data_IF_639105948044
#
_entry.id   IF_639105948044
#
_cell.length_a   1.000
_cell.length_b   1.000
_cell.length_c   1.000
_cell.angle_alpha   90.00
_cell.angle_beta   90.00
_cell.angle_gamma   90.00
#
_symmetry.space_group_name_H-M   'P 1'
#
loop_
_entity.id
_entity.type
_entity.pdbx_description
1 polymer ?
#
# COMPACT_ATOMS: atom_id res chain seq x y z
N UNK A 1 -5.32 -5.25 13.22
CA UNK A 1 -3.79 -4.97 12.41
C UNK A 1 -3.75 -5.46 11.25
N UNK A 2 -3.74 -5.09 10.40
CA UNK A 2 -3.55 -5.48 8.85
C UNK A 2 -2.40 -3.91 8.31
N UNK A 3 -1.17 -4.13 9.17
CA UNK A 3 -0.12 -3.09 8.99
C UNK A 3 1.19 -4.35 9.16
N UNK A 4 2.23 -4.10 8.31
CA UNK A 4 3.47 -4.88 8.96
C UNK A 4 3.55 -4.51 9.98
N UNK A 5 3.77 -4.63 11.53
CA UNK A 5 3.94 -3.67 12.45
C UNK A 5 5.52 -2.89 12.65
N UNK A 6 5.34 -1.74 12.78
CA UNK A 6 6.60 -0.71 12.71
C UNK A 6 7.77 -1.76 13.53
N UNK A 7 7.46 -2.00 14.69
CA UNK A 7 8.66 -3.20 15.80
C UNK A 7 8.71 -4.51 14.87
N UNK A 8 8.13 -4.44 13.60
CA UNK A 8 8.80 -5.83 12.80
C UNK A 8 10.38 -4.94 11.83
N UNK A 9 9.83 -3.71 10.94
CA UNK A 9 10.34 -2.71 10.67
C UNK A 9 11.84 -2.65 11.31
N UNK A 10 11.78 -1.94 12.56
CA UNK A 10 12.64 -1.86 13.79
C UNK A 10 13.77 -2.95 14.30
N UNK A 11 12.94 -3.97 13.50
CA UNK A 11 13.54 -5.52 14.22
C UNK A 11 14.56 -5.80 13.17
N UNK A 12 14.05 -5.48 11.89
CA UNK A 12 14.84 -6.11 10.91
C UNK A 12 16.97 -5.85 10.81
N UNK A 13 17.35 -5.11 12.01
CA UNK A 13 18.43 -5.38 12.22
C UNK A 13 19.80 -4.81 11.59
N UNK A 14 19.36 -4.19 10.12
CA UNK A 14 20.23 -3.28 9.42
C UNK A 14 20.92 -2.31 9.95
N UNK A 15 22.12 -2.24 10.53
CA UNK A 15 22.91 -0.80 11.25
C UNK A 15 22.81 -0.07 10.63
N UNK A 16 22.43 0.11 9.59
CA UNK A 16 21.66 1.35 8.76
C UNK A 16 20.29 1.69 9.33
N UNK A 17 19.55 1.36 9.29
CA UNK A 17 18.12 1.74 9.66
C UNK A 17 18.06 2.17 10.99
N UNK A 18 18.01 3.45 11.81
CA UNK A 18 18.16 4.17 12.80
C UNK A 18 16.22 4.24 12.83
N UNK A 19 15.95 4.42 14.14
CA UNK A 19 14.53 4.47 14.75
C UNK A 19 13.83 5.37 14.30
N UNK A 20 14.89 6.50 14.22
CA UNK A 20 14.59 7.98 13.38
C UNK A 20 13.83 7.82 12.14
N UNK A 21 14.43 6.83 11.11
CA UNK A 21 13.96 6.50 10.05
C UNK A 21 12.62 5.62 9.59
N UNK A 22 11.80 4.90 10.92
CA UNK A 22 10.92 4.63 10.56
C UNK A 22 9.92 5.76 11.42
N UNK A 23 9.27 6.46 10.34
CA UNK A 23 8.12 7.41 11.18
C UNK A 23 6.65 6.64 11.08
N UNK A 24 6.11 6.21 12.07
CA UNK A 24 4.57 5.84 12.11
C UNK A 24 3.57 7.07 11.63
N UNK A 25 2.70 7.19 11.22
CA UNK A 25 1.41 7.73 11.60
C UNK A 25 0.52 7.62 11.57
N UNK A 26 -0.03 8.24 12.74
CA UNK A 26 -0.78 7.74 14.05
C UNK A 26 -2.30 7.85 13.63
N UNK A 27 -2.50 7.89 12.46
CA UNK A 27 -3.88 7.64 11.75
C UNK A 27 -3.56 7.11 10.64
N UNK A 28 -4.68 5.62 10.38
CA UNK A 28 -4.67 4.79 9.07
C UNK A 28 -5.70 5.34 7.79
N UNK A 29 -5.56 6.40 8.33
CA UNK A 29 -7.11 7.36 7.31
C UNK A 29 -6.70 8.05 6.30
N UNK A 30 -6.70 7.90 5.06
CA UNK A 30 -6.45 8.45 3.91
C UNK A 30 -6.70 9.74 3.66
N UNK A 31 -8.11 10.16 3.82
CA UNK A 31 -9.25 10.67 3.14
C UNK A 31 -9.22 12.97 3.52
N UNK A 32 -9.01 12.84 4.91
CA UNK A 32 -9.23 14.25 5.63
C UNK A 32 -8.00 14.32 6.65
N UNK A 33 -7.32 13.11 7.44
CA UNK A 33 -6.78 14.07 8.48
C UNK A 33 -5.11 13.91 7.80
N UNK A 34 -4.79 12.95 7.00
CA UNK A 34 -3.80 13.02 6.29
C UNK A 34 -2.84 14.66 5.44
N UNK A 35 -3.41 15.58 5.38
CA UNK A 35 -2.58 17.09 5.16
C UNK A 35 -2.27 16.73 6.67
N UNK A 36 -2.89 16.95 8.05
CA UNK A 36 -2.59 17.88 8.94
C UNK A 36 -1.63 16.69 9.25
N UNK A 37 -1.24 15.85 9.03
CA UNK A 37 -0.18 15.06 9.83
C UNK A 37 1.36 14.50 8.38
N UNK A 38 0.63 14.00 7.17
CA UNK A 38 1.65 13.60 6.07
C UNK A 38 2.45 14.82 5.99
N UNK A 39 1.75 16.33 5.74
CA UNK A 39 2.38 17.19 5.25
C UNK A 39 4.15 17.63 6.50
N UNK A 40 3.66 17.78 7.80
CA UNK A 40 4.51 18.44 8.86
C UNK A 40 5.75 16.56 8.90
N UNK A 41 5.50 15.77 8.38
CA UNK A 41 6.00 14.35 8.71
C UNK A 41 6.64 14.48 7.37
N UNK A 42 6.30 14.65 6.25
CA UNK A 42 7.08 14.67 5.45
C UNK A 42 8.35 15.81 5.41
N UNK A 43 7.54 17.08 5.53
CA UNK A 43 8.33 18.41 5.87
C UNK A 43 9.33 18.15 7.07
N UNK A 44 9.53 17.36 8.13
CA UNK A 44 10.10 16.74 8.98
C UNK A 44 11.75 15.81 8.44
N UNK A 45 10.88 15.20 7.56
CA UNK A 45 12.38 14.14 7.09
C UNK A 45 13.12 14.84 6.18
N UNK A 46 12.17 15.77 5.16
CA UNK A 46 13.32 16.39 4.15
C UNK A 46 13.61 17.38 4.98
N UNK A 47 13.80 17.74 5.99
CA UNK A 47 14.59 19.37 6.90
C UNK A 47 15.58 18.94 7.75
N UNK A 48 15.78 17.07 7.72
CA UNK A 48 17.13 16.66 8.16
C UNK A 48 18.17 17.07 7.67
N UNK A 49 19.36 17.03 8.42
CA UNK A 49 21.23 17.05 7.59
C UNK A 49 21.02 16.22 7.23
N UNK A 50 20.78 15.22 6.87
CA UNK A 50 20.81 14.25 5.91
C UNK A 50 19.65 13.68 5.49
N UNK A 51 18.99 14.27 4.64
CA UNK A 51 17.46 13.92 4.07
C UNK A 51 17.42 12.62 3.45
N UNK A 52 16.64 11.78 3.09
CA UNK A 52 16.55 10.44 2.84
C UNK A 52 16.50 10.27 0.98
N UNK A 53 17.37 10.03 0.32
CA UNK A 53 17.14 9.86 -1.40
C UNK A 53 15.81 9.21 -1.72
N UNK A 54 15.09 8.29 -0.84
CA UNK A 54 14.01 7.23 -1.00
C UNK A 54 13.46 7.30 -0.02
N UNK A 55 11.76 7.36 -0.31
CA UNK A 55 10.82 7.23 0.72
C UNK A 55 9.64 6.23 0.47
N UNK A 56 9.65 5.26 1.26
CA UNK A 56 8.71 3.90 1.12
C UNK A 56 7.86 4.27 1.87
N UNK A 57 6.03 4.37 1.50
CA UNK A 57 5.49 4.27 2.28
C UNK A 57 4.30 3.80 2.57
N UNK A 58 4.61 2.56 3.07
CA UNK A 58 3.28 1.49 3.82
C UNK A 58 2.41 2.13 3.76
N UNK A 59 0.59 1.90 3.09
CA UNK A 59 -0.40 1.85 3.78
C UNK A 59 -1.18 0.79 4.33
N UNK A 60 -2.04 1.51 5.19
CA UNK A 60 -3.06 0.36 5.67
C UNK A 60 -3.43 -0.50 4.58
N UNK A 61 -3.94 -1.61 4.43
CA UNK A 61 -4.64 -2.77 3.80
C UNK A 61 -5.94 -2.15 2.99
N UNK A 62 -6.65 -1.04 3.79
CA UNK A 62 -7.88 -0.49 3.54
C UNK A 62 -7.61 1.11 2.90
N UNK A 63 -6.64 1.33 2.59
CA UNK A 63 -6.28 2.60 2.61
C UNK A 63 -6.36 2.71 0.83
N UNK A 64 -7.02 4.17 0.32
CA UNK A 64 -6.86 4.22 -1.21
C UNK A 64 -5.64 4.92 -1.63
N UNK A 65 -4.74 4.17 -2.64
CA UNK A 65 -3.80 5.38 -2.89
C UNK A 65 -3.94 6.76 -3.56
N UNK A 66 -5.17 6.72 -4.33
CA UNK A 66 -5.54 7.72 -4.91
C UNK A 66 -5.11 9.44 -3.90
N UNK A 67 -5.96 9.13 -2.71
CA UNK A 67 -5.82 10.72 -1.75
C UNK A 67 -4.50 10.74 -1.24
N UNK A 68 -3.73 9.82 -1.20
CA UNK A 68 -2.04 9.87 -0.81
C UNK A 68 -0.98 10.30 -1.46
N UNK A 69 -1.17 9.83 -3.07
CA UNK A 69 -0.71 10.01 -4.40
C UNK A 69 -0.57 11.47 -4.73
N UNK A 70 -1.94 12.05 -4.30
CA UNK A 70 -2.35 13.81 -4.52
C UNK A 70 -2.28 14.59 -3.78
N UNK A 71 -1.41 14.16 -2.33
CA UNK A 71 -0.96 14.99 -1.39
C UNK A 71 0.53 15.34 -1.74
N UNK A 72 1.30 14.58 -2.41
CA UNK A 72 2.42 14.69 -3.15
C UNK A 72 2.49 15.87 -3.90
N UNK A 73 1.14 16.57 -4.58
CA UNK A 73 0.96 17.86 -5.68
C UNK A 73 0.77 19.17 -4.98
N UNK A 74 0.54 18.77 -3.44
CA UNK A 74 0.41 20.13 -2.53
C UNK A 74 2.41 20.91 -3.05
N UNK A 75 1.62 22.21 -2.43
CA UNK A 75 2.73 23.38 -3.28
C UNK A 75 3.78 23.10 -1.91
N UNK A 76 3.65 22.53 -0.90
CA UNK A 76 4.86 22.25 0.13
C UNK A 76 5.33 21.18 0.09
N UNK A 77 5.18 20.06 -0.68
CA UNK A 77 5.96 18.93 -1.01
C UNK A 77 6.42 18.90 -2.66
N UNK A 78 5.76 19.09 -3.81
CA UNK A 78 5.82 18.92 -5.23
C UNK A 78 6.98 19.49 -5.47
N UNK A 79 7.96 20.54 -4.97
CA UNK A 79 9.07 20.92 -5.18
C UNK A 79 9.76 20.35 -4.86
N UNK A 80 10.13 19.24 -4.06
CA UNK A 80 10.95 18.55 -3.26
C UNK A 80 11.05 17.35 -3.39
N UNK A 81 9.72 16.46 -3.66
CA UNK A 81 9.80 14.67 -4.48
C UNK A 81 8.65 14.47 -4.90
N UNK A 82 9.42 13.45 -5.71
CA UNK A 82 8.54 12.74 -6.47
C UNK A 82 7.85 11.32 -6.23
N UNK A 83 6.33 11.06 -6.80
CA UNK A 83 6.59 9.61 -6.54
C UNK A 83 7.08 8.91 -7.85
N UNK A 84 7.57 7.91 -7.26
CA UNK A 84 8.02 6.95 -8.54
C UNK A 84 7.21 6.02 -8.77
N UNK A 85 6.18 5.51 -8.17
CA UNK A 85 5.25 4.64 -8.44
C UNK A 85 4.56 4.63 -7.42
N UNK A 86 3.05 3.50 -7.79
CA UNK A 86 2.62 2.35 -6.58
C UNK A 86 2.90 1.24 -6.78
N UNK A 87 3.11 0.71 -5.64
CA UNK A 87 3.39 -0.91 -5.66
C UNK A 87 2.75 -1.28 -5.10
N UNK A 88 1.13 -2.75 -5.58
CA UNK A 88 0.36 -3.26 -5.24
C UNK A 88 0.37 -4.63 -5.02
N UNK A 89 0.73 -4.95 -3.42
CA UNK A 89 0.81 -6.54 -3.47
C UNK A 89 -0.43 -7.68 -3.31
N UNK A 90 -0.64 -8.19 -4.36
CA UNK A 90 -1.85 -9.10 -4.08
C UNK A 90 -1.79 -10.77 -3.11
N UNK A 91 -2.45 -10.90 -2.24
CA UNK A 91 -2.42 -12.26 -1.77
C UNK A 91 -3.18 -13.29 -3.37
N UNK A 92 -2.42 -14.11 -4.08
CA UNK A 92 -2.90 -14.74 -4.94
C UNK A 92 -4.08 -15.48 -4.85
N UNK A 93 -3.78 -16.13 -3.85
CA UNK A 93 -4.38 -17.21 -3.06
C UNK A 93 -5.89 -16.73 -2.86
N UNK A 94 -5.27 -15.49 -2.11
CA UNK A 94 -7.37 -14.90 -1.31
C UNK A 94 -7.85 -14.22 -2.76
N UNK A 95 -7.21 -13.83 -3.66
CA UNK A 95 -7.96 -13.18 -4.99
C UNK A 95 -8.70 -14.75 -5.53
N UNK A 96 -8.58 -15.32 -5.82
CA UNK A 96 -8.62 -16.84 -6.53
C UNK A 96 -9.75 -17.03 -5.68
N UNK A 97 -9.68 -17.32 -4.16
CA UNK A 97 -10.90 -17.44 -3.43
C UNK A 97 -11.52 -16.61 -2.58
N UNK A 98 -11.72 -15.41 -4.10
CA UNK A 98 -12.38 -14.07 -3.77
C UNK A 98 -12.77 -13.77 -2.53
N UNK A 99 -11.64 -14.17 -1.38
CA UNK A 99 -11.44 -13.44 -0.27
C UNK A 99 -10.70 -12.23 0.08
N UNK A 100 -11.15 -10.93 0.31
CA UNK A 100 -10.11 -10.08 0.72
C UNK A 100 -9.59 -9.41 1.80
N UNK A 101 -10.48 -10.35 2.97
CA UNK A 101 -10.46 -9.99 4.13
C UNK A 101 -9.99 -11.70 4.56
N UNK A 102 -9.33 -12.12 5.95
CA UNK A 102 -9.09 -13.27 6.69
C UNK A 102 -10.48 -12.74 7.56
N UNK A 103 -10.77 -11.91 8.21
CA UNK A 103 -12.05 -11.78 8.72
C UNK A 103 -12.77 -10.30 8.42
N UNK A 104 -13.84 -10.73 7.91
CA UNK A 104 -14.63 -9.92 6.69
C UNK A 104 -15.40 -9.02 8.19
N UNK A 105 -15.93 -9.76 9.36
CA UNK A 105 -16.15 -8.54 10.38
C UNK A 105 -15.71 -7.77 11.16
N UNK A 106 -14.14 -7.96 11.75
CA UNK A 106 -12.76 -7.05 12.26
C UNK A 106 -12.78 -6.04 11.18
N UNK A 107 -12.74 -6.20 9.62
CA UNK A 107 -12.36 -4.96 8.61
C UNK A 107 -13.61 -4.41 8.66
N UNK A 108 -15.13 -4.74 8.77
CA UNK A 108 -15.95 -3.93 8.52
C UNK A 108 -15.91 -3.28 9.92
N UNK A 109 -15.81 -3.77 11.03
CA UNK A 109 -15.59 -2.93 12.10
C UNK A 109 -14.72 -1.74 12.74
N UNK A 110 -13.36 -2.21 11.76
CA UNK A 110 -12.70 -1.04 11.84
C UNK A 110 -13.05 0.13 10.41
N UNK A 111 -13.42 -0.43 9.50
CA UNK A 111 -13.79 0.41 8.57
C UNK A 111 -14.68 1.69 9.02
N UNK A 112 -15.84 1.05 9.96
CA UNK A 112 -16.48 1.61 10.57
C UNK A 112 -16.78 2.78 11.60
N UNK A 113 -15.27 2.47 12.00
CA UNK A 113 -14.74 3.32 12.92
C UNK A 113 -13.66 4.71 11.87
N UNK A 114 -13.74 4.80 11.07
CA UNK A 114 -12.92 5.46 10.05
C UNK A 114 -13.85 6.13 9.18
N UNK A 115 -14.19 7.49 9.75
CA UNK A 115 -14.83 8.31 9.04
C UNK A 115 -14.20 8.67 7.61
N UNK A 116 -13.25 8.27 7.11
CA UNK A 116 -12.39 8.50 5.84
C UNK A 116 -12.78 7.49 4.93
N UNK A 117 -13.36 6.29 5.10
CA UNK A 117 -13.54 5.42 4.31
C UNK A 117 -15.01 5.58 3.84
N UNK A 118 -15.46 5.16 2.55
CA UNK A 118 -16.42 4.81 2.20
C UNK A 118 -16.94 3.66 2.84
N UNK A 119 -17.48 3.67 3.79
CA UNK A 119 -18.27 2.60 4.23
C UNK A 119 -19.07 1.45 3.71
N UNK A 120 -19.71 2.09 2.45
CA UNK A 120 -21.01 1.48 1.69
C UNK A 120 -20.32 0.28 0.31
N UNK A 121 -18.48 0.84 0.48
CA UNK A 121 -17.89 0.42 -0.70
C UNK A 121 -17.77 -1.30 -0.62
N UNK A 122 -17.99 -1.79 -1.23
CA UNK A 122 -17.43 -3.10 -0.91
C UNK A 122 -15.95 -3.76 -1.05
N UNK A 123 -15.69 -4.49 -0.12
CA UNK A 123 -13.80 -4.74 -0.60
C UNK A 123 -13.39 -5.02 -1.40
N UNK A 124 -14.14 -5.92 -2.50
CA UNK A 124 -13.82 -6.21 -4.09
C UNK A 124 -13.93 -4.58 -4.90
N UNK A 125 -14.77 -3.49 -4.41
CA UNK A 125 -14.36 -2.27 -4.94
C UNK A 125 -12.99 -2.11 -4.52
N UNK A 126 -12.72 -1.58 -3.11
CA UNK A 126 -11.26 -0.98 -3.15
C UNK A 126 -9.80 -1.74 -3.51
N UNK A 127 -9.94 -2.77 -3.73
CA UNK A 127 -8.91 -3.67 -4.54
C UNK A 127 -9.02 -3.61 -6.10
N UNK A 128 -10.01 -3.34 -6.73
CA UNK A 128 -10.12 -3.13 -8.04
C UNK A 128 -9.50 -1.23 -8.12
N UNK A 129 -9.87 -0.87 -7.00
CA UNK A 129 -9.34 0.83 -6.73
C UNK A 129 -7.63 0.86 -6.65
N UNK A 130 -7.12 -0.40 -6.04
CA UNK A 130 -6.15 -0.40 -5.60
C UNK A 130 -5.01 -1.03 -7.07
N UNK A 131 -5.57 -1.43 -7.83
CA UNK A 131 -5.36 -2.56 -8.54
C UNK A 131 -4.90 -1.10 -9.69
N UNK A 132 -6.21 -0.64 -10.04
CA UNK A 132 -6.33 0.93 -10.72
C UNK A 132 -5.39 1.64 -10.61
N UNK A 133 -5.10 2.01 -9.26
CA UNK A 133 -3.72 2.89 -9.11
C UNK A 133 -2.29 2.45 -9.22
N UNK A 134 -1.56 0.97 -8.90
CA UNK A 134 -0.84 0.67 -9.51
C UNK A 134 0.09 1.05 -10.29
N UNK A 135 1.54 0.80 -10.46
CA UNK A 135 2.51 1.22 -11.52
C UNK A 135 3.14 -0.40 -11.84
N UNK A 136 3.45 -1.27 -10.36
CA UNK A 136 3.65 -2.38 -9.98
C UNK A 136 2.77 -3.38 -9.39
N UNK A 137 2.33 -4.66 -9.99
CA UNK A 137 1.33 -5.48 -8.94
C UNK A 137 2.24 -6.59 -8.66
N UNK A 138 3.05 -6.79 -7.28
CA UNK A 138 3.23 -7.96 -7.11
C UNK A 138 2.41 -9.11 -6.52
N UNK A 139 2.19 -10.24 -7.22
CA UNK A 139 1.19 -11.02 -6.89
C UNK A 139 2.24 -12.35 -6.07
N UNK A 140 1.95 -12.59 -4.76
CA UNK A 140 2.49 -13.24 -4.04
C UNK A 140 1.71 -14.02 -3.38
N UNK A 141 2.37 -15.48 -2.93
CA UNK A 141 1.95 -16.58 -2.87
C UNK A 141 1.61 -17.35 -3.77
N UNK A 142 2.26 -17.17 -5.16
CA UNK A 142 2.11 -17.77 -6.29
C UNK A 142 1.98 -19.54 -6.50
N UNK A 143 2.41 -20.06 -5.29
CA UNK A 143 3.10 -21.44 -5.44
C UNK A 143 1.81 -22.24 -4.52
N UNK A 144 0.98 -21.11 -4.14
CA UNK A 144 -0.75 -22.02 -3.74
C UNK A 144 -1.53 -22.04 -4.70
N UNK A 145 -1.47 -21.68 -6.34
CA UNK A 145 -1.88 -21.38 -7.24
C UNK A 145 -1.49 -22.79 -8.15
N UNK A 146 -2.20 -23.42 -8.95
CA UNK A 146 -1.75 -23.92 -10.43
C UNK A 146 -1.95 -23.41 -11.22
N UNK A 147 -0.91 -23.14 -12.52
CA UNK A 147 -0.45 -22.73 -13.51
C UNK A 147 -1.60 -22.01 -13.55
N UNK A 148 -2.76 -22.89 -14.46
CA UNK A 148 -4.07 -21.85 -14.84
C UNK A 148 -4.19 -20.82 -14.05
N UNK A 149 -4.79 -21.30 -12.75
CA UNK A 149 -5.31 -20.22 -11.95
C UNK A 149 -4.66 -18.84 -11.99
N UNK A 150 -2.81 -19.32 -11.92
CA UNK A 150 -2.10 -18.05 -11.54
C UNK A 150 -2.11 -17.37 -13.50
N UNK A 151 -2.17 -17.87 -14.29
CA UNK A 151 -2.65 -17.33 -15.63
C UNK A 151 -3.88 -16.39 -15.96
N UNK A 152 -4.65 -17.67 -15.54
CA UNK A 152 -6.21 -16.36 -15.20
C UNK A 152 -5.90 -15.14 -14.30
N UNK A 153 -5.51 -15.25 -13.04
CA UNK A 153 -5.33 -14.04 -12.37
C UNK A 153 -4.45 -13.21 -12.72
N UNK A 154 -3.23 -12.87 -13.48
CA UNK A 154 -2.48 -12.78 -14.17
C UNK A 154 -3.36 -11.76 -15.51
N UNK A 155 -3.87 -12.71 -16.03
CA UNK A 155 -4.79 -11.86 -17.15
C UNK A 155 -5.98 -10.79 -16.86
N UNK A 156 -6.49 -10.82 -15.59
CA UNK A 156 -7.82 -10.43 -14.85
C UNK A 156 -6.82 -9.09 -14.34
N UNK A 157 -5.95 -9.21 -13.59
CA UNK A 157 -5.05 -8.11 -13.25
C UNK A 157 -4.69 -6.95 -14.11
N UNK A 158 -4.45 -7.26 -15.08
CA UNK A 158 -3.59 -6.63 -16.10
C UNK A 158 -4.77 -6.07 -17.06
N UNK A 159 -6.04 -6.66 -16.95
CA UNK A 159 -7.10 -5.93 -17.73
C UNK A 159 -7.99 -5.20 -16.50
N UNK A 160 -7.50 -4.82 -15.38
CA UNK A 160 -7.96 -4.43 -14.70
C UNK A 160 -7.12 -3.08 -14.43
N UNK A 161 -5.89 -2.70 -14.26
CA UNK A 161 -4.58 -1.96 -14.53
C UNK A 161 -4.73 -0.92 -15.48
N UNK A 162 -3.34 -0.11 -15.43
CA UNK A 162 -3.23 0.91 -16.50
C UNK A 162 -2.64 0.02 -17.39
N UNK A 163 -2.60 0.75 -18.86
CA UNK A 163 -1.82 0.20 -19.53
C UNK A 163 0.04 0.34 -19.00
N UNK A 164 0.39 -0.70 -19.43
CA UNK A 164 2.55 -0.87 -19.00
C UNK A 164 2.39 -1.29 -17.65
N UNK A 165 1.43 -1.37 -17.03
CA UNK A 165 1.25 -2.04 -15.57
C UNK A 165 2.41 -3.34 -14.89
N UNK A 166 3.60 -3.08 -14.71
CA UNK A 166 4.31 -4.84 -14.59
C UNK A 166 3.49 -5.46 -13.45
N UNK A 167 3.76 -6.46 -13.96
CA UNK A 167 2.92 -7.96 -12.64
C UNK A 167 3.82 -8.71 -12.58
N UNK A 168 4.42 -8.87 -11.28
CA UNK A 168 5.41 -10.13 -10.95
C UNK A 168 5.19 -11.18 -9.98
N UNK A 169 5.26 -12.30 -10.56
CA UNK A 169 5.09 -13.41 -9.33
C UNK A 169 6.34 -13.71 -8.72
N UNK A 170 5.37 -13.78 -7.28
CA UNK A 170 6.60 -14.07 -6.23
C UNK A 170 6.01 -15.32 -5.23
N UNK A 171 6.90 -15.91 -4.72
CA UNK A 171 6.56 -17.07 -3.54
C UNK A 171 7.43 -16.80 -2.33
N UNK A 172 6.44 -17.08 -1.37
CA UNK A 172 7.27 -17.06 0.44
C UNK A 172 7.75 -15.37 0.33
N UNK A 173 7.55 -14.21 -0.24
CA UNK A 173 7.57 -12.81 -0.03
C UNK A 173 8.77 -12.66 -0.41
N UNK A 174 9.38 -13.27 -1.56
CA UNK A 174 11.02 -13.26 -2.14
C UNK A 174 10.42 -12.77 -3.53
N UNK A 175 11.08 -11.33 -3.93
CA UNK A 175 10.97 -10.46 -5.01
C UNK A 175 12.10 -11.16 -6.18
N UNK A 176 11.92 -10.89 -7.22
CA UNK A 176 13.19 -11.23 -8.24
C UNK A 176 14.36 -10.56 -8.35
#
# INVERSE_FOLDING_TARGET
DLGVDGDIVKGCGDAACNDEDVLELSNGCICCTVADEFIPTMQKLLERDNPPEHIVIETSGLALPQPLVRAFNWPEISTKVTVDGVVTVVDARAVVDGQFAANVAAVDAQRAQDDNLDHETPLSELFDDQIACADMIVVNKSDLLTEAETAALVTDLRKNSRDGVQVIKTTMGALP
#
